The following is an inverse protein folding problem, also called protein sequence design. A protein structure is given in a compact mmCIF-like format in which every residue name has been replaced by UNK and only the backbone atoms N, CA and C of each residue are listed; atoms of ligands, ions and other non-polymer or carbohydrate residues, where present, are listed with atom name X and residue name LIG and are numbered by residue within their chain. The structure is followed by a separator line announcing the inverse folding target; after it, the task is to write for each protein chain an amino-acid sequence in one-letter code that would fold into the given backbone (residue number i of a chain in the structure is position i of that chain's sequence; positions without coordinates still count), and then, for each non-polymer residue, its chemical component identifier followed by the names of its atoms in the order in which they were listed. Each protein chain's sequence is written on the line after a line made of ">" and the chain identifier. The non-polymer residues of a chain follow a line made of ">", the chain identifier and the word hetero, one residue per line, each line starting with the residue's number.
data_IF_773737571619
#
_entry.id   IF_773737571619
#
_cell.length_a   1.000
_cell.length_b   1.000
_cell.length_c   1.000
_cell.angle_alpha   90.00
_cell.angle_beta   90.00
_cell.angle_gamma   90.00
#
_symmetry.space_group_name_H-M   'P 1'
#
loop_
_entity.id
_entity.type
_entity.pdbx_description
1 polymer ?
#
# COMPACT_ATOMS: atom_id res chain seq x y z
N UNK A 1 13.61 21.91 17.95
CA UNK A 1 13.75 20.81 17.51
C UNK A 1 15.30 20.29 16.92
N UNK A 2 16.22 19.37 17.07
CA UNK A 2 17.63 19.49 16.43
C UNK A 2 17.59 18.37 15.94
N UNK A 3 18.35 18.22 14.96
CA UNK A 3 18.40 17.16 13.21
C UNK A 3 18.53 16.28 14.15
N UNK A 4 19.06 16.10 15.52
CA UNK A 4 19.35 14.39 15.99
C UNK A 4 18.00 13.70 16.50
N UNK A 5 16.85 14.67 16.52
CA UNK A 5 15.70 13.80 16.83
C UNK A 5 14.46 13.40 15.31
N UNK A 6 15.20 13.63 14.74
CA UNK A 6 14.42 13.24 13.51
C UNK A 6 14.91 11.79 12.33
N UNK A 7 16.00 11.83 13.40
CA UNK A 7 16.65 10.10 12.74
C UNK A 7 16.15 9.01 13.38
N UNK A 8 14.96 9.46 14.30
CA UNK A 8 14.37 8.60 14.64
C UNK A 8 12.86 8.20 14.54
N UNK A 9 12.35 8.95 13.39
CA UNK A 9 10.91 8.97 12.73
C UNK A 9 11.16 7.89 11.67
N UNK A 10 10.20 8.04 11.41
CA UNK A 10 9.25 6.59 10.46
C UNK A 10 8.16 6.93 9.25
N UNK A 11 8.73 6.74 8.41
CA UNK A 11 6.75 7.23 7.67
C UNK A 11 6.66 5.42 7.15
N UNK A 12 6.22 4.96 6.80
CA UNK A 12 5.64 3.88 5.88
C UNK A 12 4.46 3.66 5.14
N UNK A 13 4.75 3.88 4.15
CA UNK A 13 3.99 4.17 2.78
C UNK A 13 3.04 2.40 2.06
N UNK A 14 2.10 2.98 2.10
CA UNK A 14 1.22 1.22 1.61
C UNK A 14 1.71 2.28 -0.06
N UNK A 15 1.27 1.13 -1.00
CA UNK A 15 2.13 1.16 -2.53
C UNK A 15 0.86 1.84 -3.31
N UNK A 16 -0.32 0.91 -3.60
CA UNK A 16 -1.11 0.71 -4.31
C UNK A 16 -2.36 1.75 -3.92
N UNK A 17 -2.37 2.52 -4.98
CA UNK A 17 -3.78 3.74 -4.34
C UNK A 17 -3.33 4.68 -3.49
N UNK A 18 -1.82 4.87 -3.03
CA UNK A 18 -1.49 5.17 -2.12
C UNK A 18 -0.08 6.31 -2.58
N UNK A 19 1.24 5.25 -3.19
CA UNK A 19 1.92 6.02 -3.83
C UNK A 19 1.76 6.28 -5.50
N UNK A 20 1.13 4.92 -6.07
CA UNK A 20 0.82 4.94 -7.23
C UNK A 20 -0.71 4.85 -7.66
N UNK A 21 -0.83 5.29 -8.92
CA UNK A 21 -2.38 4.73 -9.45
C UNK A 21 -1.87 3.51 -10.21
N UNK A 22 -1.79 2.44 -9.78
CA UNK A 22 -1.85 0.97 -10.44
C UNK A 22 -3.30 0.65 -10.58
N UNK A 23 -4.45 1.05 -10.48
CA UNK A 23 -5.30 0.81 -10.56
C UNK A 23 -5.78 -0.12 -11.88
N UNK A 24 -5.54 0.57 -13.06
CA UNK A 24 -6.06 0.14 -14.02
C UNK A 24 -5.18 -1.11 -14.41
N UNK A 25 -3.84 -1.76 -14.35
CA UNK A 25 -3.13 -2.48 -14.37
C UNK A 25 -4.00 -3.64 -13.51
N UNK A 26 -4.06 -3.50 -12.34
CA UNK A 26 -4.99 -4.64 -11.76
C UNK A 26 -5.92 -4.73 -12.04
N UNK A 27 -6.42 -4.10 -12.60
CA UNK A 27 -8.19 -4.54 -13.23
C UNK A 27 -7.58 -5.07 -14.12
N UNK A 28 -7.07 -4.71 -15.51
CA UNK A 28 -7.05 -5.66 -16.55
C UNK A 28 -6.53 -6.88 -16.23
N UNK A 29 -5.74 -6.96 -14.98
CA UNK A 29 -5.05 -8.27 -14.79
C UNK A 29 -6.43 -9.42 -14.49
N UNK A 30 -7.07 -8.59 -13.05
CA UNK A 30 -8.24 -9.71 -12.95
C UNK A 30 -9.06 -9.76 -13.98
N UNK A 31 -9.39 -8.79 -14.92
CA UNK A 31 -10.54 -8.95 -16.15
C UNK A 31 -10.17 -10.22 -16.51
N UNK A 32 -8.73 -9.87 -17.00
CA UNK A 32 -8.21 -11.46 -17.64
C UNK A 32 -8.36 -12.81 -17.00
N UNK A 33 -7.70 -12.39 -15.89
CA UNK A 33 -8.31 -14.25 -14.71
C UNK A 33 -9.81 -14.43 -15.10
N UNK A 34 -10.70 -13.61 -14.68
CA UNK A 34 -12.18 -13.52 -14.93
C UNK A 34 -12.17 -14.26 -16.31
N UNK A 35 -12.22 -13.56 -17.44
CA UNK A 35 -12.60 -13.93 -18.80
C UNK A 35 -11.85 -15.60 -19.40
N UNK A 36 -10.84 -16.02 -19.12
CA UNK A 36 -10.38 -17.02 -19.02
C UNK A 36 -11.09 -18.42 -17.74
N UNK A 37 -11.56 -17.70 -16.51
CA UNK A 37 -12.20 -18.63 -16.26
C UNK A 37 -14.02 -18.69 -16.66
N UNK A 38 -13.91 -17.62 -17.41
CA UNK A 38 -15.63 -17.77 -17.43
C UNK A 38 -16.65 -17.41 -16.60
N UNK A 39 -15.96 -16.33 -15.70
CA UNK A 39 -16.59 -15.54 -14.84
C UNK A 39 -17.04 -14.22 -14.81
N UNK A 40 -17.88 -13.57 -14.57
CA UNK A 40 -18.30 -12.26 -14.74
C UNK A 40 -16.77 -11.18 -13.73
N UNK A 41 -16.69 -10.08 -14.18
CA UNK A 41 -16.16 -9.56 -13.33
C UNK A 41 -16.09 -7.61 -13.75
N UNK A 42 -16.64 -7.12 -12.51
CA UNK A 42 -17.10 -5.59 -12.51
C UNK A 42 -16.13 -5.19 -11.83
N UNK A 43 -16.60 -3.64 -11.94
CA UNK A 43 -15.32 -2.57 -11.09
C UNK A 43 -15.57 -2.33 -9.90
N UNK A 44 -17.41 -2.67 -9.33
CA UNK A 44 -17.76 -2.69 -8.10
C UNK A 44 -16.77 -3.83 -7.50
N UNK A 45 -16.42 -5.33 -8.05
CA UNK A 45 -16.24 -6.06 -7.57
C UNK A 45 -14.74 -5.96 -7.51
N UNK A 46 -14.21 -5.29 -8.32
CA UNK A 46 -12.52 -4.90 -7.96
C UNK A 46 -12.23 -3.63 -7.17
N UNK A 47 -13.12 -2.63 -6.56
CA UNK A 47 -12.97 -1.84 -5.86
C UNK A 47 -13.57 -2.33 -4.45
N UNK A 48 -14.44 -3.65 -4.08
CA UNK A 48 -14.24 -4.09 -2.88
C UNK A 48 -13.11 -5.20 -2.54
N UNK A 49 -12.68 -5.62 -3.73
CA UNK A 49 -11.36 -6.40 -3.29
C UNK A 49 -10.35 -5.48 -3.24
N UNK A 50 -10.29 -4.37 -3.92
CA UNK A 50 -8.91 -3.73 -4.21
C UNK A 50 -7.82 -3.68 -2.88
N UNK A 51 -6.20 -3.65 -2.51
CA UNK A 51 -5.85 -3.72 -1.31
C UNK A 51 -5.47 -5.03 -0.56
N UNK A 52 -6.49 -6.54 -0.82
CA UNK A 52 -6.50 -7.37 -0.29
C UNK A 52 -5.47 -8.57 -0.94
N UNK A 53 -5.11 -9.61 -0.31
CA UNK A 53 -4.08 -10.68 -0.82
C UNK A 53 -4.91 -11.40 -2.01
N UNK A 54 -3.82 -12.20 -3.13
CA UNK A 54 -4.65 -12.76 -3.81
C UNK A 54 -5.41 -13.71 -3.85
N UNK A 55 -5.30 -14.69 -2.61
CA UNK A 55 -5.64 -15.40 -2.10
C UNK A 55 -7.29 -15.50 -1.80
N UNK A 56 -6.97 -14.36 -0.77
CA UNK A 56 -8.71 -13.54 -0.44
C UNK A 56 -9.56 -13.44 -1.59
N UNK A 57 -8.92 -12.48 -2.58
CA UNK A 57 -9.69 -12.10 -3.73
C UNK A 57 -10.45 -13.10 -4.97
N UNK A 58 -9.51 -14.35 -5.06
CA UNK A 58 -10.08 -15.47 -5.27
C UNK A 58 -11.07 -15.89 -4.86
N UNK A 59 -10.87 -16.28 -3.44
CA UNK A 59 -12.10 -17.07 -2.57
C UNK A 59 -12.81 -15.79 -2.71
N UNK A 60 -13.05 -14.57 -2.73
CA UNK A 60 -14.10 -13.73 -2.93
C UNK A 60 -15.09 -13.87 -4.18
N UNK A 61 -14.15 -13.65 -5.07
CA UNK A 61 -15.03 -13.68 -6.64
C UNK A 61 -15.34 -14.77 -6.86
N UNK A 62 -14.53 -15.91 -7.20
CA UNK A 62 -14.67 -17.22 -7.88
C UNK A 62 -14.77 -18.55 -6.50
N UNK A 63 -15.11 -18.05 -5.02
CA UNK A 63 -15.70 -19.07 -4.28
C UNK A 63 -14.38 -20.59 -4.34
N UNK A 64 -13.12 -20.43 -4.48
CA UNK A 64 -11.66 -20.51 -4.74
C UNK A 64 -11.77 -20.69 -3.14
N UNK A 65 -12.15 -21.64 -2.38
CA UNK A 65 -11.68 -22.03 -1.18
C UNK A 65 -10.19 -22.83 -0.65
N UNK A 66 -10.20 -23.92 -1.60
CA UNK A 66 -9.54 -25.08 -0.92
C UNK A 66 -8.46 -25.86 -1.61
N UNK A 67 -7.91 -25.61 -3.02
CA UNK A 67 -6.79 -25.53 -3.75
C UNK A 67 -5.95 -24.38 -3.36
N UNK A 68 -5.34 -24.82 -2.79
CA UNK A 68 -4.01 -23.95 -2.21
C UNK A 68 -2.96 -23.87 -3.90
N UNK A 69 -2.78 -24.96 -4.49
CA UNK A 69 -2.02 -25.17 -5.77
C UNK A 69 -2.29 -24.03 -7.07
N UNK A 70 -3.62 -24.53 -6.95
CA UNK A 70 -4.62 -23.38 -8.25
C UNK A 70 -4.52 -22.11 -7.80
N UNK A 71 -4.85 -21.71 -6.84
CA UNK A 71 -4.79 -20.45 -6.20
C UNK A 71 -3.51 -19.75 -6.11
N UNK A 72 -2.10 -20.27 -6.16
CA UNK A 72 -0.98 -20.23 -6.30
C UNK A 72 -0.56 -19.71 -7.48
N UNK A 73 -1.52 -20.79 -8.32
CA UNK A 73 -0.88 -20.69 -10.06
C UNK A 73 -1.70 -19.35 -10.64
N UNK A 74 -2.95 -19.10 -10.19
CA UNK A 74 -3.91 -18.23 -10.69
C UNK A 74 -3.32 -16.62 -10.06
N UNK A 75 -2.69 -16.67 -8.56
CA UNK A 75 -2.21 -15.69 -8.23
C UNK A 75 -0.75 -15.19 -8.48
N UNK A 76 -0.02 -16.52 -9.49
CA UNK A 76 1.43 -15.71 -10.25
C UNK A 76 1.21 -15.08 -11.52
N UNK A 77 -0.37 -15.91 -12.04
CA UNK A 77 -0.52 -15.57 -13.37
C UNK A 77 -1.10 -14.19 -13.61
N UNK A 78 -1.63 -13.63 -12.60
CA UNK A 78 -2.29 -12.21 -12.31
C UNK A 78 -1.34 -11.58 -12.21
N UNK A 79 -0.25 -11.51 -11.58
CA UNK A 79 0.79 -10.78 -11.29
C UNK A 79 1.81 -10.69 -12.64
N UNK A 80 1.89 -12.09 -13.32
CA UNK A 80 2.16 -12.04 -14.39
C UNK A 80 1.90 -10.60 -15.51
N UNK A 81 0.14 -10.81 -15.59
CA UNK A 81 -0.09 -10.02 -16.28
C UNK A 81 -0.07 -8.43 -15.90
N UNK A 82 0.26 -7.92 -14.52
CA UNK A 82 0.22 -6.93 -14.05
C UNK A 82 1.61 -6.37 -14.10
N UNK A 83 2.81 -7.20 -13.75
CA UNK A 83 3.98 -6.69 -14.17
C UNK A 83 4.46 -6.19 -15.69
N UNK A 84 3.77 -7.18 -16.62
CA UNK A 84 4.07 -7.12 -18.01
C UNK A 84 2.98 -5.42 -18.56
N UNK A 85 2.16 -5.36 -17.91
CA UNK A 85 0.96 -4.10 -18.08
C UNK A 85 2.37 -3.14 -17.64
N UNK A 86 2.79 -3.36 -16.15
CA UNK A 86 3.48 -2.00 -15.82
C UNK A 86 5.06 -1.62 -16.80
N UNK A 87 5.53 -2.55 -16.90
CA UNK A 87 6.86 -2.54 -18.08
C UNK A 87 5.99 -2.17 -19.41
N UNK A 88 5.32 -2.08 -19.74
CA UNK A 88 4.88 -2.11 -21.18
C UNK A 88 4.44 -0.69 -21.23
N UNK A 89 3.50 0.14 -20.25
CA UNK A 89 3.41 1.14 -20.01
C UNK A 89 3.43 2.26 -18.70
N UNK A 90 4.22 1.55 -17.89
CA UNK A 90 4.57 2.19 -16.80
C UNK A 90 3.44 2.55 -15.91
N UNK A 91 3.70 3.62 -14.71
CA UNK A 91 2.93 3.37 -13.54
C UNK A 91 3.03 5.17 -13.30
N UNK A 92 1.30 5.82 -12.55
CA UNK A 92 1.42 6.97 -12.33
C UNK A 92 1.66 7.09 -10.88
N UNK A 93 2.82 8.11 -10.77
CA UNK A 93 2.59 8.48 -9.06
C UNK A 93 1.69 9.37 -8.93
N UNK A 94 1.37 9.19 -7.80
CA UNK A 94 -0.40 9.77 -7.11
C UNK A 94 0.27 11.46 -6.79
N UNK A 95 -0.69 12.53 -6.94
CA UNK A 95 -0.40 13.71 -7.11
C UNK A 95 0.52 14.58 -5.33
N UNK A 96 1.68 14.67 -5.63
CA UNK A 96 2.49 14.51 -4.02
C UNK A 96 3.16 13.83 -3.74
N UNK A 97 2.95 12.39 -4.29
CA UNK A 97 3.66 11.55 -4.11
C UNK A 97 5.32 11.61 -3.80
N UNK A 98 6.10 12.28 -5.08
CA UNK A 98 7.22 12.05 -5.53
C UNK A 98 8.00 13.49 -4.22
N UNK A 99 7.13 14.51 -3.87
CA UNK A 99 7.83 15.73 -3.62
C UNK A 99 7.58 15.39 -2.45
N UNK A 100 6.86 14.91 -1.87
CA UNK A 100 6.65 14.51 -0.58
C UNK A 100 7.86 13.42 0.17
N UNK A 101 7.94 12.23 -0.65
CA UNK A 101 8.69 11.46 -0.53
C UNK A 101 10.31 11.88 -0.16
N UNK A 102 10.37 12.35 -1.27
CA UNK A 102 12.03 13.60 -1.28
C UNK A 102 11.89 14.58 -0.23
N UNK A 103 11.18 15.70 0.10
CA UNK A 103 10.64 16.45 1.16
C UNK A 103 11.17 15.65 2.57
N UNK A 104 10.59 14.40 2.67
CA UNK A 104 10.90 14.04 4.24
C UNK A 104 11.98 12.81 3.78
N UNK A 105 12.94 12.92 3.03
CA UNK A 105 14.13 12.23 3.17
C UNK A 105 15.22 12.96 3.11
N UNK A 106 14.94 14.36 2.65
CA UNK A 106 15.99 14.94 2.66
C UNK A 106 15.75 15.72 4.78
N UNK A 107 14.45 15.73 5.01
CA UNK A 107 14.63 15.85 6.34
C UNK A 107 14.79 15.00 7.39
N UNK A 108 15.53 13.96 7.02
CA UNK A 108 15.93 12.47 8.06
C UNK A 108 15.05 11.54 8.03
N UNK A 109 13.69 11.54 7.70
CA UNK A 109 12.66 10.72 7.85
C UNK A 109 13.10 9.32 7.40
N UNK A 110 13.23 8.32 7.76
CA UNK A 110 13.35 6.86 7.59
C UNK A 110 12.17 6.27 6.56
N UNK A 111 12.51 5.64 5.59
CA UNK A 111 10.75 4.85 5.05
C UNK A 111 10.86 3.80 4.78
N UNK A 112 9.61 3.17 4.68
CA UNK A 112 9.48 1.50 4.31
C UNK A 112 8.16 1.62 3.27
N UNK A 113 8.40 0.87 2.14
CA UNK A 113 6.99 0.23 2.09
C UNK A 113 6.62 -0.41 2.95
N UNK A 114 5.27 -0.88 3.22
CA UNK A 114 4.49 -1.97 4.26
C UNK A 114 3.20 -1.96 3.43
N UNK A 115 3.11 -2.94 2.08
CA UNK A 115 2.30 -3.19 1.20
C UNK A 115 1.34 -5.12 1.48
N UNK A 116 0.28 -5.11 1.05
CA UNK A 116 0.04 -6.64 0.87
C UNK A 116 0.53 -7.25 -0.71
N UNK A 117 0.88 -6.38 -1.17
CA UNK A 117 1.47 -6.94 -3.04
C UNK A 117 2.80 -7.49 -2.24
N UNK A 118 2.82 -8.77 -3.71
CA UNK A 118 4.11 -9.15 -3.95
C UNK A 118 5.35 -9.17 -4.02
N UNK A 119 6.39 -8.97 -3.35
CA UNK A 119 7.35 -7.97 -3.39
C UNK A 119 8.03 -7.61 -4.85
N UNK A 120 7.86 -8.87 -5.84
CA UNK A 120 8.46 -8.16 -7.00
C UNK A 120 7.44 -7.13 -7.86
N UNK A 121 6.22 -7.00 -7.28
CA UNK A 121 5.04 -5.94 -7.61
C UNK A 121 5.93 -4.75 -7.11
N UNK A 122 6.57 -4.53 -6.04
CA UNK A 122 6.67 -3.45 -5.23
C UNK A 122 7.85 -2.60 -5.75
N UNK A 123 8.75 -3.85 -5.75
CA UNK A 123 10.06 -3.84 -6.16
C UNK A 123 9.80 -3.36 -8.09
N UNK A 124 9.16 -4.00 -8.42
CA UNK A 124 8.78 -2.98 -10.36
C UNK A 124 8.34 -2.10 -10.07
N UNK A 125 7.77 -1.41 -8.95
CA UNK A 125 6.98 0.36 -9.30
C UNK A 125 7.52 1.02 -8.48
N UNK A 126 8.47 0.25 -7.76
CA UNK A 126 9.93 1.34 -7.18
C UNK A 126 10.89 1.75 -8.02
N UNK A 127 10.94 0.80 -8.76
CA UNK A 127 12.08 1.28 -9.89
C UNK A 127 11.25 2.17 -10.98
N UNK A 128 10.22 1.90 -11.33
CA UNK A 128 9.72 2.20 -12.28
C UNK A 128 9.10 3.91 -12.19
N UNK A 129 8.38 3.80 -11.11
CA UNK A 129 8.12 5.11 -10.57
C UNK A 129 9.71 6.21 -10.31
N UNK A 130 10.69 5.16 -9.86
CA UNK A 130 12.24 6.70 -9.46
C UNK A 130 12.06 6.52 -7.71
N UNK A 131 10.94 5.86 -6.83
CA UNK A 131 10.49 5.88 -5.29
C UNK A 131 12.03 5.08 -4.70
N UNK A 132 12.83 4.07 -5.77
CA UNK A 132 13.45 3.37 -4.40
C UNK A 132 14.69 3.66 -3.89
N UNK A 133 15.44 4.77 -4.36
CA UNK A 133 16.25 5.87 -3.58
C UNK A 133 16.07 6.20 -2.32
N UNK A 134 15.04 6.71 -2.25
CA UNK A 134 14.22 7.07 -0.54
C UNK A 134 13.99 6.53 0.36
N UNK A 135 13.71 4.65 -0.32
CA UNK A 135 13.19 3.49 0.78
C UNK A 135 14.58 2.92 1.08
N UNK A 136 14.63 2.82 2.70
CA UNK A 136 15.35 1.92 3.21
C UNK A 136 14.88 0.70 3.51
N UNK A 137 13.44 -0.01 3.37
CA UNK A 137 13.15 -1.01 3.76
C UNK A 137 11.50 -1.13 2.71
N UNK A 138 11.48 -2.75 2.39
CA UNK A 138 10.28 -3.08 1.70
C UNK A 138 9.86 -4.45 2.90
N UNK A 139 8.78 -4.22 2.71
CA UNK A 139 8.06 -5.49 3.70
C UNK A 139 6.98 -5.47 2.94
N UNK A 140 6.61 -6.87 2.16
CA UNK A 140 5.86 -7.43 1.22
C UNK A 140 4.66 -8.28 1.96
N UNK A 141 3.93 -9.21 0.82
CA UNK A 141 2.84 -9.97 1.54
C UNK A 141 3.90 -11.44 1.78
N UNK A 142 4.93 -11.58 1.48
CA UNK A 142 6.04 -12.97 1.96
C UNK A 142 5.87 -12.76 3.32
N UNK A 143 6.26 -11.88 3.41
CA UNK A 143 7.54 -11.24 4.52
C UNK A 143 6.25 -11.82 5.97
N UNK A 144 4.95 -11.55 5.66
CA UNK A 144 3.86 -11.63 6.64
C UNK A 144 3.21 -12.79 6.90
N UNK A 145 2.48 -13.50 7.85
CA UNK A 145 1.87 -14.41 7.93
C UNK A 145 0.56 -14.11 7.75
N UNK A 146 -0.13 -13.17 8.07
CA UNK A 146 -1.25 -12.12 8.34
C UNK A 146 -1.55 -10.88 6.82
N UNK A 147 -2.57 -10.90 6.45
CA UNK A 147 -2.66 -9.49 5.39
C UNK A 147 -3.42 -8.72 6.93
N UNK A 148 -3.49 -7.33 6.35
CA UNK A 148 -4.51 -6.56 6.98
C UNK A 148 -5.73 -6.92 7.13
N UNK A 149 -6.52 -6.29 8.32
CA UNK A 149 -5.88 -5.82 8.56
C UNK A 149 -5.01 -6.07 9.73
N UNK A 150 -4.56 -7.24 10.27
CA UNK A 150 -3.55 -7.72 10.85
C UNK A 150 -2.37 -6.18 10.69
N UNK A 151 -1.88 -5.65 12.23
CA UNK A 151 -1.08 -4.67 11.97
C UNK A 151 0.47 -5.33 11.87
N UNK A 152 1.14 -6.70 11.34
CA UNK A 152 2.75 -7.21 11.06
C UNK A 152 3.42 -6.60 9.74
N UNK A 153 2.66 -5.99 8.71
CA UNK A 153 3.00 -5.49 7.54
C UNK A 153 4.02 -4.10 8.63
N UNK A 154 2.87 -4.01 8.98
CA UNK A 154 3.60 -2.23 9.49
C UNK A 154 4.80 -1.93 11.30
N UNK A 155 4.28 -3.38 11.40
CA UNK A 155 5.25 -3.70 12.81
C UNK A 155 6.38 -4.22 12.12
N UNK A 156 6.26 -4.58 11.08
CA UNK A 156 7.63 -5.45 10.36
C UNK A 156 8.18 -4.18 10.10
N UNK A 157 7.33 -3.29 9.34
CA UNK A 157 7.93 -2.26 8.92
C UNK A 157 8.95 -1.17 9.15
N UNK A 158 8.31 -1.09 10.68
CA UNK A 158 9.20 -0.08 12.08
C UNK A 158 10.37 -0.93 12.26
N UNK A 159 9.90 -2.19 12.51
CA UNK A 159 11.20 -2.99 13.20
C UNK A 159 12.34 -3.03 11.93
N UNK A 160 11.91 -3.19 10.52
CA UNK A 160 13.45 -2.95 9.42
C UNK A 160 13.62 -1.48 9.35
N UNK A 161 13.01 -0.40 9.87
CA UNK A 161 13.60 1.15 10.01
C UNK A 161 13.94 1.38 11.11
N UNK A 162 13.86 0.33 12.13
CA UNK A 162 14.65 0.64 13.45
C UNK A 162 13.73 1.83 13.96
N UNK A 163 12.66 1.50 14.07
CA UNK A 163 11.76 3.13 14.41
C UNK A 163 10.50 2.80 15.34
N UNK A 164 10.21 2.93 16.82
CA UNK A 164 8.95 2.41 17.52
C UNK A 164 8.20 3.11 16.61
N UNK A 165 6.89 1.66 17.06
CA UNK A 165 5.36 2.57 16.20
C UNK A 165 4.98 3.56 16.40
N UNK A 166 5.16 4.18 17.66
CA UNK A 166 4.75 5.69 17.95
C UNK A 166 5.69 6.71 17.44
N UNK A 167 6.41 6.85 16.78
CA UNK A 167 7.15 7.52 15.85
C UNK A 167 7.31 7.23 14.67
N UNK A 168 6.10 6.52 13.94
CA UNK A 168 6.31 6.16 12.61
C UNK A 168 4.81 6.87 12.63
N UNK A 169 4.65 7.06 10.70
CA UNK A 169 3.09 7.43 10.35
C UNK A 169 3.15 6.63 8.90
N UNK A 170 2.03 5.91 9.33
CA UNK A 170 1.53 4.90 7.95
C UNK A 170 0.98 5.89 7.22
N UNK A 171 1.05 6.10 6.05
CA UNK A 171 0.10 6.46 4.64
C UNK A 171 -0.04 5.57 3.87
N UNK A 172 -1.41 5.11 3.77
CA UNK A 172 -2.81 4.50 3.47
C UNK A 172 -4.19 4.87 2.78
N UNK A 173 -4.76 4.42 1.75
CA UNK A 173 -5.83 4.59 0.84
C UNK A 173 -6.94 3.77 1.49
N UNK A 174 -6.65 2.36 2.08
CA UNK A 174 -7.86 1.28 2.14
C UNK A 174 -8.35 1.49 3.80
N UNK A 175 -9.42 0.68 3.95
CA UNK A 175 -10.23 0.96 5.41
C UNK A 175 -9.04 -0.04 5.99
N UNK A 176 -9.01 -1.36 5.49
CA UNK A 176 -8.49 -1.99 6.27
C UNK A 176 -6.65 -2.03 6.79
N UNK A 177 -6.06 -1.51 5.80
CA UNK A 177 -4.66 -0.65 6.18
C UNK A 177 -4.51 0.26 7.48
N UNK A 178 -5.45 1.60 7.08
CA UNK A 178 -6.09 2.50 8.08
C UNK A 178 -6.44 1.35 9.70
N UNK A 179 -7.12 0.30 9.30
CA UNK A 179 -7.64 -0.33 10.91
C UNK A 179 -5.83 -1.07 11.13
N UNK A 180 -5.39 -1.12 10.21
CA UNK A 180 -3.99 -2.22 10.36
C UNK A 180 -3.41 -1.30 11.29
N UNK A 181 -2.87 0.00 10.87
CA UNK A 181 -1.95 0.94 11.28
C UNK A 181 -2.79 1.41 13.28
N UNK A 182 -3.87 1.32 13.33
CA UNK A 182 -4.45 1.93 14.89
C UNK A 182 -4.17 0.42 15.05
N UNK A 183 -4.47 -1.25 14.61
CA UNK A 183 -3.76 -1.86 15.59
C UNK A 183 -2.51 -1.80 16.06
N UNK A 184 -1.48 -1.40 15.31
CA UNK A 184 -0.32 -1.57 15.49
C UNK A 184 0.14 -0.19 16.14
N UNK A 185 -0.97 0.36 16.77
CA UNK A 185 -0.44 1.98 17.28
C UNK A 185 0.47 3.10 16.49
N UNK A 186 0.08 2.69 15.29
CA UNK A 186 0.63 4.20 14.51
C UNK A 186 -0.29 5.45 13.84
N UNK A 187 0.17 6.59 14.02
CA UNK A 187 -0.40 7.53 13.48
C UNK A 187 -0.83 7.14 11.95
N UNK A 188 -1.56 7.56 11.25
CA UNK A 188 -2.14 7.25 10.31
C UNK A 188 -3.06 8.52 9.28
N UNK A 189 -1.84 8.56 7.97
CA UNK A 189 -2.91 9.40 7.16
C UNK A 189 -3.41 9.02 6.35
N UNK A 190 -4.85 9.13 5.60
CA UNK A 190 -5.25 8.44 4.90
C UNK A 190 -5.31 9.32 3.76
N UNK A 191 -5.70 8.36 1.84
CA UNK A 191 -5.18 9.31 1.16
C UNK A 191 -6.33 8.54 0.15
N UNK A 192 -7.73 9.81 -0.48
CA UNK A 192 -8.56 9.10 -0.64
C UNK A 192 -8.63 9.54 -2.92
N UNK A 193 -7.58 9.92 -3.21
CA UNK A 193 -7.65 10.38 -4.83
C UNK A 193 -7.45 8.92 -5.28
N UNK A 194 -7.11 8.07 -4.76
CA UNK A 194 -7.31 6.49 -5.18
C UNK A 194 -8.50 5.89 -5.61
N UNK A 195 -9.29 6.75 -4.72
CA UNK A 195 -11.31 6.62 -5.38
C UNK A 195 -11.55 4.87 -4.31
N UNK A 196 -10.63 4.18 -4.06
CA UNK A 196 -11.21 2.72 -3.22
C UNK A 196 -11.77 2.77 -2.03
N UNK A 197 -11.94 4.07 -1.05
CA UNK A 197 -12.56 3.90 0.07
C UNK A 197 -13.17 5.53 0.32
N UNK A 198 -13.96 5.74 0.78
CA UNK A 198 -14.85 6.92 1.34
C UNK A 198 -14.61 7.77 2.07
N UNK A 199 -14.45 9.38 1.96
CA UNK A 199 -14.07 9.36 3.62
C UNK A 199 -14.47 8.91 4.77
N UNK A 200 -15.83 9.29 4.85
CA UNK A 200 -16.11 8.47 6.02
C UNK A 200 -16.02 6.85 6.41
N UNK A 201 -15.50 6.06 5.90
CA UNK A 201 -15.20 4.89 6.01
C UNK A 201 -13.82 4.73 6.76
N UNK A 202 -12.94 6.09 6.02
CA UNK A 202 -11.57 5.97 6.67
C UNK A 202 -11.23 7.01 8.03
N UNK A 203 -12.46 7.86 8.05
CA UNK A 203 -12.40 8.61 9.18
C UNK A 203 -12.94 7.64 10.41
N UNK A 204 -14.06 6.35 10.30
CA UNK A 204 -14.72 5.37 10.99
C UNK A 204 -13.64 3.85 10.92
N UNK A 205 -12.58 4.12 10.01
CA UNK A 205 -11.19 3.12 10.89
C UNK A 205 -10.56 3.82 11.42
N UNK A 206 -10.57 5.53 11.84
CA UNK A 206 -9.77 5.91 12.96
C UNK A 206 -8.74 6.54 12.39
N UNK A 207 -8.82 6.59 10.54
CA UNK A 207 -7.24 7.81 10.39
C UNK A 207 -7.52 8.78 11.26
N UNK A 208 -6.09 9.29 11.26
CA UNK A 208 -6.06 10.90 12.19
C UNK A 208 -6.02 11.82 11.65
N UNK A 209 -5.70 11.67 9.96
CA UNK A 209 -5.82 12.78 9.03
C UNK A 209 -6.28 12.18 7.68
N UNK A 210 -7.27 12.55 6.83
CA UNK A 210 -8.10 12.36 5.67
C UNK A 210 -7.68 13.02 4.74
N UNK A 211 -7.05 12.85 3.56
CA UNK A 211 -7.05 14.06 2.79
C UNK A 211 -7.26 13.33 1.22
N UNK A 212 -7.14 14.15 0.53
CA UNK A 212 -7.73 13.80 -0.82
C UNK A 212 -6.46 13.24 -2.17
N UNK A 213 -5.65 14.10 -1.95
CA UNK A 213 -4.02 13.67 -2.64
C UNK A 213 -2.93 14.12 -1.76
N UNK A 214 -1.88 13.61 -1.66
CA UNK A 214 -0.74 14.22 -0.58
C UNK A 214 0.48 15.48 -1.39
N UNK A 215 -0.38 16.10 -2.02
CA UNK A 215 0.04 17.86 -2.45
C UNK A 215 -0.46 18.15 -1.25
N UNK A 216 -1.55 18.30 -0.45
CA UNK A 216 -2.01 18.70 1.15
C UNK A 216 -0.76 18.99 1.63
N UNK A 217 -0.33 17.95 1.68
CA UNK A 217 0.26 17.17 3.03
C UNK A 217 2.09 17.44 2.91
N UNK A 218 2.56 18.28 3.91
CA UNK A 218 3.90 18.07 4.32
C UNK A 218 4.07 17.59 5.23
N UNK A 219 6.08 17.98 5.49
CA UNK A 219 6.75 17.51 6.78
C UNK A 219 6.63 17.84 7.80
N UNK A 220 5.92 18.60 8.03
CA UNK A 220 5.33 19.26 9.76
C UNK A 220 4.26 18.64 10.31
N UNK A 221 2.97 18.08 9.40
CA UNK A 221 1.91 17.08 9.08
C UNK A 221 2.61 15.49 10.30
N UNK A 222 3.65 15.22 9.54
CA UNK A 222 4.61 13.91 9.91
C UNK A 222 4.86 14.09 11.25
N UNK A 223 5.98 16.00 11.22
CA UNK A 223 6.24 15.84 12.67
C UNK A 223 5.31 16.09 14.07
N UNK A 224 4.16 15.94 13.51
CA UNK A 224 3.00 16.35 14.52
C UNK A 224 2.17 15.23 15.36
N UNK A 225 2.19 14.48 14.31
CA UNK A 225 1.76 12.88 14.45
C UNK A 225 2.88 11.63 15.04
N UNK A 226 4.39 11.91 15.04
CA UNK A 226 5.18 11.31 15.69
C UNK A 226 5.60 11.84 17.19
N UNK A 227 5.62 11.08 18.23
CA UNK A 227 5.71 11.57 19.76
C UNK A 227 7.10 12.51 19.72
#
# INVERSE_FOLDING_TARGET
>A
MTTQDLHERGVIWDMDGTLVDSSAQHFTAWEQVAKERKQPFTKEDFSRTFGRRNPEILGMLFGMETDHAELEALGHYKEQIFQDAVKRDGVKLLPGAMELVKALAEQGFRQAIGSSAPRANIELLTEVSGLKPYLQAIVAMEDCAKGKPDPEVFLKSAGKLAVLPGWCVVVEDAVFGVQAAKAGQFSCIAVRGGGHSLEQDLRDAQADVVVEWLTGVSVQHFARLTK
#
